data_IF_300613710186
#
_entry.id   IF_300613710186
#
_cell.length_a   1.000
_cell.length_b   1.000
_cell.length_c   1.000
_cell.angle_alpha   90.00
_cell.angle_beta   90.00
_cell.angle_gamma   90.00
#
_symmetry.space_group_name_H-M   'P 1'
#
loop_
_entity.id
_entity.type
_entity.pdbx_description
1 polymer ?
#
# COMPACT_ATOMS: atom_id res chain seq x y z
N UNK A 1 -14.89 -0.06 -8.26
CA UNK A 1 -13.56 -0.07 -8.23
C UNK A 1 -12.74 0.83 -9.00
N UNK A 2 -11.96 1.54 -8.87
CA UNK A 2 -11.01 2.76 -9.04
C UNK A 2 -10.21 1.97 -9.98
N UNK A 3 -8.76 0.87 -9.27
CA UNK A 3 -8.14 0.42 -9.58
C UNK A 3 -7.52 -0.90 -8.86
N UNK A 4 -7.38 -1.40 -10.04
CA UNK A 4 -6.03 -2.77 -9.56
C UNK A 4 -4.92 -2.99 -10.68
N UNK A 5 -4.22 -3.49 -10.45
CA UNK A 5 -3.24 -3.66 -11.29
C UNK A 5 -1.97 -4.27 -10.05
N UNK A 6 -1.39 -4.79 -11.13
CA UNK A 6 0.03 -5.63 -10.72
C UNK A 6 1.00 -4.92 -11.31
N UNK A 7 2.27 -4.94 -10.81
CA UNK A 7 3.12 -3.90 -11.34
C UNK A 7 4.46 -4.77 -11.19
N UNK A 8 5.11 -5.69 -11.98
CA UNK A 8 6.13 -6.82 -11.58
C UNK A 8 7.56 -5.90 -11.59
N UNK A 9 8.70 -6.06 -10.74
CA UNK A 9 9.58 -5.16 -10.19
C UNK A 9 10.55 -6.24 -10.83
N UNK A 10 10.71 -7.49 -10.43
CA UNK A 10 11.75 -8.31 -11.04
C UNK A 10 11.00 -9.67 -10.76
N UNK A 11 11.71 -10.35 -11.57
CA UNK A 11 11.02 -12.12 -11.73
C UNK A 11 10.51 -12.37 -10.07
N UNK A 12 11.06 -11.94 -9.00
CA UNK A 12 11.07 -11.98 -7.68
C UNK A 12 9.99 -11.08 -6.89
N UNK A 13 9.44 -9.95 -7.27
CA UNK A 13 8.72 -9.14 -6.88
C UNK A 13 7.75 -8.47 -7.62
N UNK A 14 6.63 -8.17 -7.01
CA UNK A 14 6.05 -7.29 -7.38
C UNK A 14 4.85 -6.62 -6.81
N UNK A 15 4.37 -5.20 -6.91
CA UNK A 15 3.09 -4.60 -6.13
C UNK A 15 2.08 -4.88 -6.59
N UNK A 16 1.14 -5.21 -5.60
CA UNK A 16 -0.30 -5.14 -6.11
C UNK A 16 -0.90 -4.20 -5.49
N UNK A 17 -1.72 -3.46 -6.67
CA UNK A 17 -2.54 -2.15 -5.58
C UNK A 17 -4.38 -1.99 -6.28
N UNK A 18 -4.82 -2.07 -5.10
CA UNK A 18 -6.52 -2.47 -5.51
C UNK A 18 -6.70 -1.07 -4.52
N UNK A 19 -7.68 -0.18 -5.19
CA UNK A 19 -8.51 1.15 -4.23
C UNK A 19 -9.81 0.71 -4.94
N UNK A 20 -10.72 1.42 -3.87
CA UNK A 20 -12.28 1.38 -3.88
C UNK A 20 -12.83 2.67 -3.90
N UNK A 21 -13.45 3.35 -4.44
CA UNK A 21 -14.15 4.28 -4.12
C UNK A 21 -15.69 3.76 -3.52
N UNK A 22 -16.14 4.41 -2.29
CA UNK A 22 -16.93 3.78 -1.31
C UNK A 22 -18.27 4.50 -1.29
N UNK A 23 -19.61 4.25 -1.17
CA UNK A 23 -20.81 5.24 -1.48
C UNK A 23 -20.62 6.14 0.28
N UNK A 24 -19.93 5.94 1.38
CA UNK A 24 -19.68 6.69 2.42
C UNK A 24 -18.29 6.05 2.88
N UNK A 25 -17.61 6.78 3.56
CA UNK A 25 -16.58 6.53 4.39
C UNK A 25 -16.53 5.46 5.27
N UNK A 26 -15.71 4.79 5.70
CA UNK A 26 -15.45 3.70 6.71
C UNK A 26 -15.94 3.85 7.82
N UNK A 27 -16.02 3.40 9.05
CA UNK A 27 -15.72 3.94 10.39
C UNK A 27 -14.80 4.41 10.74
N UNK A 28 -14.24 5.17 11.26
CA UNK A 28 -13.36 6.30 11.79
C UNK A 28 -12.06 6.26 10.79
N UNK A 29 -12.75 6.19 9.53
CA UNK A 29 -12.31 7.16 8.24
C UNK A 29 -12.77 8.25 7.92
N UNK A 30 -12.09 9.25 7.65
CA UNK A 30 -12.44 10.60 7.08
C UNK A 30 -12.49 10.62 5.51
N UNK A 31 -12.23 9.62 4.82
CA UNK A 31 -12.30 9.38 3.23
C UNK A 31 -13.46 8.36 2.53
N UNK A 32 -13.19 7.89 1.57
CA UNK A 32 -14.29 7.11 1.36
C UNK A 32 -13.54 6.28 0.26
N UNK A 33 -11.92 6.37 0.57
CA UNK A 33 -11.86 5.27 -0.39
C UNK A 33 -11.35 3.57 0.78
N UNK A 34 -11.24 2.97 -0.08
CA UNK A 34 -10.56 1.37 0.86
C UNK A 34 -9.84 0.86 -0.52
N UNK A 35 -8.51 0.40 0.19
CA UNK A 35 -7.42 -0.12 -0.49
C UNK A 35 -6.76 -0.73 -0.04
N UNK A 36 -5.96 -1.41 -0.56
CA UNK A 36 -4.86 -2.28 -0.03
C UNK A 36 -3.59 -2.47 -1.37
N UNK A 37 -2.45 -1.78 -0.73
CA UNK A 37 -1.49 -1.95 -1.42
C UNK A 37 -0.45 -2.43 -1.30
N UNK A 38 0.53 -3.53 -1.48
CA UNK A 38 1.20 -4.34 -1.02
C UNK A 38 2.18 -4.63 -2.36
N UNK A 39 3.42 -4.54 -1.72
CA UNK A 39 4.94 -4.95 -2.44
C UNK A 39 5.37 -6.32 -1.81
N UNK A 40 5.82 -7.40 -2.73
CA UNK A 40 5.56 -8.35 -2.46
C UNK A 40 6.93 -9.14 -2.85
N UNK A 41 7.99 -9.72 -2.38
CA UNK A 41 9.35 -10.08 -2.63
C UNK A 41 9.61 -11.96 -2.11
N UNK A 42 9.94 -12.16 -2.70
CA UNK A 42 10.13 -13.66 -2.53
C UNK A 42 9.26 -14.42 -1.69
N UNK A 43 7.57 -14.47 -2.21
CA UNK A 43 7.00 -14.85 -1.45
C UNK A 43 6.06 -14.45 -0.02
N UNK A 44 7.23 -13.03 0.10
CA UNK A 44 6.97 -11.98 1.46
C UNK A 44 6.31 -10.81 0.89
N UNK A 45 5.34 -10.50 1.78
CA UNK A 45 4.72 -9.59 1.79
C UNK A 45 5.76 -7.83 2.57
N UNK A 46 6.32 -7.42 2.28
CA UNK A 46 7.51 -6.20 2.71
C UNK A 46 7.01 -4.93 3.12
N UNK A 47 6.07 -4.85 2.10
CA UNK A 47 5.19 -3.25 2.17
C UNK A 47 4.05 -3.23 2.56
N UNK A 48 2.94 -3.13 3.05
CA UNK A 48 1.54 -2.80 2.50
C UNK A 48 0.91 -1.50 3.39
N UNK A 49 0.32 -0.78 2.59
CA UNK A 49 -0.59 0.58 3.04
C UNK A 49 -1.62 -0.22 2.58
N UNK A 50 -2.88 -0.26 3.78
CA UNK A 50 -4.39 -0.28 3.84
C UNK A 50 -4.96 0.14 4.57
N UNK A 51 -6.53 0.03 4.59
CA UNK A 51 -7.43 0.46 5.82
C UNK A 51 -8.14 -0.38 6.16
N UNK A 52 -8.74 -0.11 7.69
CA UNK A 52 -10.09 -0.71 7.85
C UNK A 52 -10.71 -0.13 8.91
N UNK A 53 -11.97 -0.65 8.78
CA UNK A 53 -13.09 -0.39 9.42
C UNK A 53 -13.07 -0.05 10.51
N UNK A 54 -13.25 0.99 11.42
CA UNK A 54 -12.44 1.03 12.66
C UNK A 54 -11.09 1.08 13.35
N UNK A 55 -10.25 1.49 12.36
CA UNK A 55 -8.45 1.12 12.51
C UNK A 55 -7.80 1.88 11.94
N UNK A 56 -8.80 3.01 11.08
CA UNK A 56 -7.84 3.54 9.88
C UNK A 56 -7.18 3.16 9.21
N UNK A 57 -6.49 4.33 8.80
CA UNK A 57 -5.16 4.04 7.89
C UNK A 57 -3.93 3.65 8.48
N UNK A 58 -3.62 2.31 8.09
CA UNK A 58 -2.42 2.27 8.57
C UNK A 58 -0.95 1.55 7.23
N UNK A 59 0.38 2.01 7.54
CA UNK A 59 1.23 1.11 6.46
C UNK A 59 2.03 0.40 7.62
N UNK A 60 2.33 -0.47 6.89
CA UNK A 60 3.52 -1.72 7.29
C UNK A 60 4.75 -1.72 6.19
N UNK A 61 5.81 -1.76 7.26
CA UNK A 61 7.43 -1.94 6.71
C UNK A 61 8.03 -2.62 7.34
N UNK A 62 8.31 -3.93 6.49
CA UNK A 62 8.83 -4.80 6.89
C UNK A 62 8.52 -5.34 7.98
N UNK A 63 8.66 -5.19 9.81
CA UNK A 63 8.18 -5.55 10.90
C UNK A 63 7.23 -4.16 11.51
N UNK A 64 7.57 -3.05 11.11
CA UNK A 64 7.16 -1.64 11.55
C UNK A 64 5.25 -1.53 11.40
N UNK A 65 4.47 -1.48 12.25
CA UNK A 65 3.42 -0.88 11.33
C UNK A 65 3.47 0.72 12.33
N UNK A 66 2.51 1.82 11.49
CA UNK A 66 2.62 2.69 12.00
C UNK A 66 0.94 3.48 11.18
N UNK A 67 0.40 4.47 11.41
CA UNK A 67 -0.64 5.19 10.93
C UNK A 67 0.41 5.42 10.13
N UNK A 68 -1.05 5.93 8.77
CA UNK A 68 -0.59 6.57 7.39
C UNK A 68 -1.53 8.00 7.11
N UNK A 69 -0.88 9.17 6.95
CA UNK A 69 -1.69 9.73 7.01
C UNK A 69 -2.67 10.48 5.35
N UNK A 70 -3.37 9.93 5.43
CA UNK A 70 -4.69 9.95 3.76
C UNK A 70 -4.74 10.99 3.50
N UNK A 71 -4.18 11.12 2.12
CA UNK A 71 -4.37 13.01 1.71
C UNK A 71 -4.86 12.67 0.61
N UNK A 72 -4.62 11.74 -0.72
CA UNK A 72 -5.37 11.54 -1.72
C UNK A 72 -4.80 9.96 -2.21
N UNK A 73 -5.87 9.57 -3.75
CA UNK A 73 -5.10 8.18 -4.03
C UNK A 73 -4.04 8.56 -4.67
N UNK A 74 -3.71 9.74 -5.39
CA UNK A 74 -2.57 10.12 -6.15
C UNK A 74 -1.27 9.64 -5.05
N UNK A 75 -1.50 10.26 -4.03
CA UNK A 75 -0.37 10.53 -3.10
C UNK A 75 -0.28 9.23 -2.12
N UNK A 76 -1.20 8.31 -2.56
CA UNK A 76 -1.09 6.73 -1.51
C UNK A 76 -0.45 6.23 -2.30
N UNK A 77 -0.86 6.45 -3.65
CA UNK A 77 0.04 5.27 -4.47
C UNK A 77 1.70 5.80 -4.74
N UNK A 78 2.00 7.20 -4.80
CA UNK A 78 3.30 7.77 -4.74
C UNK A 78 3.87 7.18 -3.68
N UNK A 79 3.47 7.53 -2.28
CA UNK A 79 4.07 7.02 -0.92
C UNK A 79 4.39 5.68 -0.93
N UNK A 80 3.34 4.78 -1.52
CA UNK A 80 3.67 3.33 -1.47
C UNK A 80 4.84 3.14 -2.10
N UNK A 81 4.72 3.59 -3.67
CA UNK A 81 5.92 3.28 -5.06
C UNK A 81 7.44 3.69 -4.13
N UNK A 82 7.41 4.61 -3.31
CA UNK A 82 8.50 4.92 -3.16
C UNK A 82 9.09 4.01 -1.73
N UNK A 83 8.24 3.65 -0.93
CA UNK A 83 8.61 2.60 -0.05
C UNK A 83 9.02 1.66 -0.69
N UNK A 84 8.23 0.84 -1.41
CA UNK A 84 8.68 -0.31 -2.46
C UNK A 84 9.90 -0.16 -3.04
N UNK A 85 10.04 0.44 -4.18
CA UNK A 85 11.64 1.00 -4.91
C UNK A 85 12.29 1.16 -3.79
N UNK A 86 12.52 2.04 -2.30
CA UNK A 86 13.11 2.25 -1.54
C UNK A 86 13.79 0.83 -0.74
N UNK A 87 13.34 -0.35 -0.42
CA UNK A 87 12.98 -1.38 0.12
C UNK A 87 13.89 -2.96 -1.34
N UNK A 88 13.48 -2.52 -2.55
CA UNK A 88 13.83 -2.96 -3.56
C UNK A 88 15.32 -2.91 -3.81
N UNK A 89 15.51 -1.24 -3.60
CA UNK A 89 17.02 -1.07 -4.33
C UNK A 89 17.88 -1.46 -3.01
N UNK A 90 17.58 -1.69 -1.96
CA UNK A 90 18.19 -1.93 -0.61
C UNK A 90 19.06 -3.17 -0.47
N UNK A 91 17.32 -4.13 -1.03
CA UNK A 91 18.04 -5.79 -1.50
C UNK A 91 18.84 -5.75 -2.69
N UNK A 92 19.02 -5.18 -3.60
CA UNK A 92 19.77 -5.15 -4.59
C UNK A 92 21.29 -4.94 -4.13
N UNK A 93 21.49 -3.59 -3.62
CA UNK A 93 22.62 -3.59 -2.82
C UNK A 93 23.58 -4.28 -1.66
N UNK A 94 22.62 -5.44 -1.58
CA UNK A 94 23.26 -6.31 0.00
C UNK A 94 23.79 -7.28 -0.81
#
# INVERSE_FOLDING_TARGET
MLLRERIPFSEDSFAELVLWQLPSPLAGSAHAFKYRLAFVKDGVCVVRFDNEAGKGDHRHVRDEEAPYAFVSPEKLIEDFLREARSIDDEDRDS
#
